data_IF_329037964236
#
_entry.id   IF_329037964236
#
_cell.length_a   1.000
_cell.length_b   1.000
_cell.length_c   1.000
_cell.angle_alpha   90.00
_cell.angle_beta   90.00
_cell.angle_gamma   90.00
#
_symmetry.space_group_name_H-M   'P 1'
#
loop_
_entity.id
_entity.type
_entity.pdbx_description
1 polymer ?
#
# COMPACT_ATOMS: atom_id res chain seq x y z
N UNK A 1 -11.19 -2.59 -3.65
CA UNK A 1 -9.49 -1.94 -3.41
C UNK A 1 -8.92 -3.39 -4.58
N UNK A 2 -9.23 -4.35 -4.65
CA UNK A 2 -9.35 -5.20 -5.86
C UNK A 2 -9.18 -4.43 -6.99
N UNK A 3 -10.15 -3.62 -7.71
CA UNK A 3 -10.37 -2.79 -8.84
C UNK A 3 -9.37 -1.90 -8.98
N UNK A 4 -8.95 -1.15 -7.81
CA UNK A 4 -7.98 -0.68 -7.71
C UNK A 4 -6.73 -0.72 -7.62
N UNK A 5 -6.87 -1.96 -7.12
CA UNK A 5 -4.76 -2.50 -7.14
C UNK A 5 -4.70 -2.93 -9.14
N UNK A 6 -5.55 -3.56 -9.49
CA UNK A 6 -5.68 -4.22 -10.80
C UNK A 6 -5.08 -3.13 -11.50
N UNK A 7 -6.31 -1.76 -11.47
CA UNK A 7 -5.64 -0.77 -12.68
C UNK A 7 -4.31 -0.18 -11.91
N UNK A 8 -3.83 -0.06 -10.86
CA UNK A 8 -2.63 0.43 -10.98
C UNK A 8 -1.68 -0.48 -11.68
N UNK A 9 -1.53 -1.94 -11.34
CA UNK A 9 -0.62 -2.64 -12.09
C UNK A 9 -0.64 -2.46 -13.31
N UNK A 10 -2.12 -2.16 -14.39
CA UNK A 10 -2.14 -1.77 -15.52
C UNK A 10 -1.15 -0.68 -16.52
N UNK A 11 -1.93 0.17 -14.84
CA UNK A 11 -1.00 1.88 -15.63
C UNK A 11 0.59 1.32 -15.48
N UNK A 12 1.30 0.78 -14.08
CA UNK A 12 2.16 0.11 -14.08
C UNK A 12 3.16 -0.10 -15.53
N UNK A 13 2.37 -0.97 -16.05
CA UNK A 13 2.60 -2.12 -17.20
C UNK A 13 2.74 -1.07 -18.37
N UNK A 14 2.05 -0.40 -18.80
CA UNK A 14 2.00 0.61 -19.62
C UNK A 14 2.75 1.73 -19.46
N UNK A 15 3.66 2.03 -18.62
CA UNK A 15 4.39 2.88 -18.31
C UNK A 15 5.93 2.24 -18.53
N UNK A 16 6.19 0.92 -18.79
CA UNK A 16 7.04 0.04 -19.38
C UNK A 16 7.93 0.64 -20.49
N UNK A 17 7.14 1.59 -21.36
CA UNK A 17 8.10 2.14 -22.86
C UNK A 17 8.51 3.34 -22.13
N UNK A 18 9.17 3.44 -21.47
CA UNK A 18 10.01 4.75 -20.66
C UNK A 18 11.00 4.80 -21.32
N UNK A 19 12.30 4.14 -21.65
CA UNK A 19 13.54 4.58 -22.22
C UNK A 19 13.21 4.19 -23.86
N UNK A 20 12.21 4.08 -24.31
CA UNK A 20 11.78 4.18 -25.65
C UNK A 20 11.81 6.14 -25.84
N UNK A 21 10.96 6.63 -25.06
CA UNK A 21 10.92 8.37 -25.27
C UNK A 21 12.21 8.67 -25.03
N UNK A 22 13.27 8.46 -23.81
CA UNK A 22 14.42 8.55 -23.62
C UNK A 22 15.39 9.03 -25.28
N UNK A 23 15.42 7.48 -25.51
CA UNK A 23 16.00 6.88 -26.89
C UNK A 23 15.88 8.23 -28.05
N UNK A 24 14.88 8.49 -28.52
CA UNK A 24 14.20 8.70 -29.17
C UNK A 24 14.55 10.30 -29.14
N UNK A 25 14.35 10.71 -27.91
CA UNK A 25 15.00 12.01 -27.45
C UNK A 25 16.54 12.20 -27.94
N UNK A 26 17.17 11.28 -27.30
CA UNK A 26 18.69 11.71 -27.64
C UNK A 26 19.29 11.02 -28.80
N UNK A 27 18.59 10.19 -29.86
CA UNK A 27 18.85 10.19 -31.54
C UNK A 27 18.73 11.08 -32.25
N UNK A 28 17.37 11.89 -31.90
CA UNK A 28 17.13 13.43 -32.43
C UNK A 28 17.87 14.50 -32.61
N UNK A 29 18.88 14.35 -31.13
CA UNK A 29 19.41 15.36 -30.75
C UNK A 29 21.16 15.00 -31.58
N UNK A 30 21.15 14.38 -32.25
CA UNK A 30 22.78 13.53 -33.14
C UNK A 30 22.30 13.86 -34.35
N UNK A 31 20.95 14.36 -34.77
CA UNK A 31 20.56 15.03 -35.99
C UNK A 31 21.27 16.31 -36.24
N UNK A 32 22.08 15.96 -38.15
CA UNK A 32 22.74 17.42 -38.23
C UNK A 32 21.62 18.35 -38.34
N UNK A 33 20.58 18.67 -38.67
CA UNK A 33 20.31 20.16 -39.04
C UNK A 33 19.11 19.88 -37.53
N UNK A 34 18.83 20.56 -36.50
CA UNK A 34 18.14 20.64 -35.25
C UNK A 34 16.64 21.33 -35.20
N UNK A 35 17.70 22.06 -36.19
CA UNK A 35 16.02 23.46 -37.12
C UNK A 35 15.38 22.93 -37.55
N UNK A 36 15.16 22.12 -38.46
CA UNK A 36 14.81 21.60 -39.45
C UNK A 36 13.27 21.40 -39.11
N UNK A 37 12.14 21.75 -39.93
CA UNK A 37 10.82 21.91 -39.71
C UNK A 37 9.65 20.52 -40.80
N UNK A 38 8.82 20.18 -40.79
CA UNK A 38 7.86 19.78 -41.41
C UNK A 38 7.70 18.15 -41.63
N UNK A 39 9.03 17.59 -40.83
CA UNK A 39 8.57 16.05 -41.00
C UNK A 39 8.11 15.71 -40.35
N UNK A 40 7.52 14.50 -40.56
CA UNK A 40 6.20 13.85 -39.71
C UNK A 40 6.95 12.42 -38.90
N UNK A 41 7.84 11.85 -39.95
CA UNK A 41 8.98 11.05 -39.39
C UNK A 41 9.97 11.15 -39.34
N UNK A 42 11.23 10.59 -38.90
CA UNK A 42 12.55 10.51 -39.92
C UNK A 42 13.06 9.23 -38.96
N UNK A 43 13.96 8.51 -40.08
CA UNK A 43 14.52 7.61 -39.86
C UNK A 43 16.84 8.29 -39.85
N UNK A 44 16.42 7.13 -38.48
CA UNK A 44 17.91 7.41 -37.54
C UNK A 44 18.37 6.24 -37.71
N UNK A 45 19.81 5.96 -37.87
CA UNK A 45 20.99 4.99 -37.10
C UNK A 45 20.80 4.59 -35.56
N UNK A 46 20.09 3.98 -34.91
CA UNK A 46 20.40 4.08 -32.90
C UNK A 46 21.63 3.39 -32.92
N UNK A 47 22.05 3.29 -31.34
CA UNK A 47 23.13 2.84 -30.81
C UNK A 47 23.86 1.36 -31.28
N UNK A 48 22.81 0.63 -31.53
CA UNK A 48 22.91 -0.68 -32.03
C UNK A 48 23.58 -0.67 -33.46
N UNK A 49 23.40 0.09 -34.37
CA UNK A 49 23.46 0.22 -35.29
C UNK A 49 22.22 -0.31 -36.34
N UNK A 50 20.90 -0.57 -36.38
CA UNK A 50 19.48 -1.04 -36.40
C UNK A 50 18.77 0.77 -37.09
N UNK A 51 18.61 0.40 -38.21
CA UNK A 51 17.36 1.92 -38.71
C UNK A 51 16.44 1.64 -37.63
N UNK A 52 15.86 3.30 -37.21
CA UNK A 52 14.69 3.59 -36.35
C UNK A 52 14.02 4.31 -36.98
N UNK A 53 12.68 4.13 -36.86
CA UNK A 53 11.74 5.19 -36.84
C UNK A 53 11.09 6.22 -36.23
N UNK A 54 11.29 7.93 -35.59
CA UNK A 54 10.98 8.38 -35.11
C UNK A 54 10.36 9.14 -35.63
N UNK A 55 8.75 9.14 -34.93
CA UNK A 55 7.67 10.07 -35.34
C UNK A 55 7.80 11.06 -34.81
N UNK A 56 7.66 11.97 -35.58
CA UNK A 56 7.62 13.93 -35.52
C UNK A 56 6.37 14.44 -35.53
N UNK A 57 6.20 15.60 -34.79
CA UNK A 57 5.23 16.58 -34.84
C UNK A 57 5.60 17.66 -36.02
N UNK A 58 5.33 17.94 -37.20
CA UNK A 58 5.64 18.49 -38.17
C UNK A 58 5.78 20.06 -37.86
N UNK A 59 4.86 20.37 -36.73
CA UNK A 59 4.85 21.57 -36.64
C UNK A 59 6.02 22.30 -35.83
N UNK A 60 6.79 20.97 -34.81
CA UNK A 60 7.87 21.48 -34.50
C UNK A 60 9.34 21.52 -35.55
N UNK A 61 10.36 21.89 -35.17
CA UNK A 61 11.51 21.69 -34.96
C UNK A 61 12.34 20.01 -34.74
N UNK A 62 13.15 20.07 -35.36
CA UNK A 62 14.15 17.98 -34.67
C UNK A 62 13.85 18.64 -33.34
N UNK A 63 15.00 19.99 -32.93
CA UNK A 63 15.21 20.14 -31.58
C UNK A 63 14.17 20.59 -30.11
N UNK A 64 12.87 20.93 -30.96
CA UNK A 64 11.28 20.53 -30.30
C UNK A 64 10.95 19.85 -29.86
N UNK A 65 10.97 18.07 -31.10
CA UNK A 65 10.55 16.93 -30.72
C UNK A 65 11.14 16.47 -29.91
N UNK A 66 12.79 16.36 -29.86
CA UNK A 66 13.59 15.77 -28.91
C UNK A 66 13.29 16.44 -27.82
N UNK A 67 12.79 17.47 -27.59
CA UNK A 67 12.41 18.11 -26.02
C UNK A 67 11.14 17.33 -25.67
N UNK A 68 10.16 17.76 -26.56
CA UNK A 68 8.82 16.85 -26.73
C UNK A 68 9.16 15.64 -26.03
N UNK A 69 9.75 14.56 -26.32
CA UNK A 69 10.57 12.96 -26.08
C UNK A 69 10.81 13.29 -24.57
N UNK A 70 11.56 13.97 -24.18
CA UNK A 70 11.97 14.09 -22.81
C UNK A 70 11.19 14.55 -21.84
N UNK A 71 10.43 15.46 -22.53
CA UNK A 71 9.53 16.06 -21.54
C UNK A 71 8.47 14.62 -21.18
N UNK A 72 7.70 14.26 -22.29
CA UNK A 72 6.78 12.58 -21.90
C UNK A 72 7.80 11.73 -21.33
N UNK A 73 9.24 11.63 -21.09
CA UNK A 73 10.07 10.53 -20.78
C UNK A 73 9.85 10.95 -19.07
N UNK A 74 9.74 12.27 -18.60
CA UNK A 74 10.16 13.16 -17.25
C UNK A 74 9.01 12.79 -16.91
N UNK A 75 7.79 12.98 -17.11
CA UNK A 75 5.96 13.22 -16.81
C UNK A 75 5.74 11.12 -16.49
N UNK A 76 6.53 10.88 -17.84
CA UNK A 76 5.89 9.22 -17.45
C UNK A 76 7.13 9.20 -16.09
N UNK A 77 8.09 8.69 -15.83
CA UNK A 77 9.05 8.88 -15.07
C UNK A 77 8.32 8.72 -13.64
N UNK A 78 7.61 10.33 -13.71
CA UNK A 78 7.33 10.18 -12.00
C UNK A 78 5.93 10.29 -11.95
N UNK A 79 5.36 9.57 -13.00
CA UNK A 79 3.99 9.07 -13.13
C UNK A 79 4.33 7.59 -12.94
N UNK A 80 4.81 6.99 -12.66
CA UNK A 80 5.26 5.98 -12.67
C UNK A 80 5.38 5.83 -10.92
N UNK A 81 6.66 6.43 -10.54
CA UNK A 81 6.85 6.88 -9.40
C UNK A 81 5.77 6.74 -8.11
N UNK A 82 5.04 7.81 -8.79
CA UNK A 82 3.56 7.90 -8.02
C UNK A 82 2.45 7.08 -8.36
N UNK A 83 2.29 5.76 -8.90
CA UNK A 83 1.43 4.72 -9.45
C UNK A 83 2.51 3.96 -8.55
N UNK A 84 3.68 3.19 -8.08
CA UNK A 84 4.25 2.83 -7.14
C UNK A 84 3.39 2.79 -5.80
N UNK A 85 4.09 4.57 -5.25
CA UNK A 85 3.54 5.03 -4.18
C UNK A 85 2.04 4.19 -3.93
N UNK A 86 0.88 4.39 -4.80
CA UNK A 86 -0.47 4.20 -4.27
C UNK A 86 -0.60 2.81 -4.55
N UNK A 87 -0.03 2.26 -5.48
CA UNK A 87 0.07 0.68 -5.20
C UNK A 87 0.18 -0.12 -4.06
N UNK A 88 1.46 0.44 -3.36
CA UNK A 88 1.94 0.00 -2.15
C UNK A 88 0.79 1.02 -1.09
N UNK A 89 0.11 1.74 -1.10
CA UNK A 89 -0.94 2.22 -0.57
C UNK A 89 -1.99 1.55 -0.41
N UNK A 90 -2.78 0.77 -1.81
CA UNK A 90 -3.76 0.01 -1.88
C UNK A 90 -3.43 -1.23 -1.65
N UNK A 91 -2.04 -2.01 -1.94
CA UNK A 91 -2.12 -3.61 -1.00
C UNK A 91 -2.39 -3.12 0.37
N UNK A 92 -1.91 -2.44 1.28
CA UNK A 92 -1.84 -2.08 2.98
C UNK A 92 -3.21 -2.08 3.05
N UNK A 93 -4.25 -1.00 2.47
CA UNK A 93 -5.76 -1.51 2.59
C UNK A 93 -6.36 -2.36 2.29
N UNK A 94 -6.06 -3.12 1.46
CA UNK A 94 -6.61 -4.57 0.71
C UNK A 94 -6.35 -5.55 2.14
N UNK A 95 -5.05 -5.30 2.74
CA UNK A 95 -4.34 -6.30 3.79
C UNK A 95 -5.47 -6.08 4.66
N UNK A 96 -5.32 -4.83 5.08
CA UNK A 96 -6.12 -4.30 6.40
C UNK A 96 -7.71 -5.06 6.20
N UNK A 97 -8.63 -4.77 5.36
CA UNK A 97 -9.21 -4.74 4.74
C UNK A 97 -10.15 -6.60 4.71
N UNK A 98 -8.66 -7.37 4.27
CA UNK A 98 -8.83 -8.93 4.75
C UNK A 98 -8.93 -9.70 5.96
N UNK A 99 -7.49 -8.72 6.80
CA UNK A 99 -8.02 -8.88 7.86
C UNK A 99 -9.09 -8.75 8.68
N UNK A 100 -9.65 -7.42 8.50
CA UNK A 100 -10.91 -6.86 9.22
C UNK A 100 -12.02 -8.58 8.54
N UNK A 101 -12.15 -8.43 7.37
CA UNK A 101 -13.14 -9.84 7.04
C UNK A 101 -12.84 -10.64 8.15
N UNK A 102 -11.72 -11.61 7.94
CA UNK A 102 -11.47 -12.62 9.15
C UNK A 102 -11.68 -12.96 10.48
N UNK A 103 -11.74 -11.03 10.64
CA UNK A 103 -11.74 -10.32 12.04
C UNK A 103 -13.45 -10.79 12.35
N UNK A 104 -14.75 -10.38 11.28
CA UNK A 104 -15.84 -10.14 11.34
C UNK A 104 -16.63 -11.61 11.49
N UNK A 105 -15.66 -12.80 10.67
CA UNK A 105 -15.86 -14.42 10.43
C UNK A 105 -15.87 -15.02 12.15
N UNK A 106 -15.40 -14.27 12.88
CA UNK A 106 -15.66 -15.25 14.00
C UNK A 106 -15.88 -13.84 15.19
N UNK A 107 -16.39 -12.76 15.07
CA UNK A 107 -16.92 -11.53 15.97
C UNK A 107 -17.83 -11.68 16.22
N UNK A 108 -18.07 -11.40 17.75
CA UNK A 108 -19.70 -11.38 18.52
C UNK A 108 -20.13 -10.10 18.14
N UNK A 109 -21.24 -9.83 18.81
CA UNK A 109 -22.20 -8.63 18.22
C UNK A 109 -21.24 -7.07 18.64
N UNK A 110 -20.61 -7.30 19.77
CA UNK A 110 -20.15 -6.32 20.71
C UNK A 110 -19.16 -5.74 19.77
N UNK A 111 -17.73 -6.84 19.53
CA UNK A 111 -16.82 -6.91 18.38
C UNK A 111 -17.06 -6.21 16.95
N UNK A 112 -18.06 -6.70 16.38
CA UNK A 112 -18.86 -6.11 15.10
C UNK A 112 -19.05 -4.36 15.30
N UNK A 113 -19.45 -4.02 16.51
CA UNK A 113 -19.64 -2.61 16.12
C UNK A 113 -18.65 -1.94 17.46
N UNK A 114 -17.52 -2.18 17.99
CA UNK A 114 -16.12 -1.83 17.51
C UNK A 114 -15.33 -1.62 16.83
N UNK A 115 -15.38 -2.39 15.45
CA UNK A 115 -14.73 -2.80 14.09
C UNK A 115 -15.68 -1.28 13.43
N UNK A 116 -17.26 -1.65 13.39
CA UNK A 116 -17.54 -0.33 12.68
C UNK A 116 -17.35 1.32 13.61
N UNK A 117 -17.18 1.30 14.44
CA UNK A 117 -16.64 2.69 15.08
C UNK A 117 -15.30 2.84 14.83
N UNK A 118 -14.21 2.14 14.38
CA UNK A 118 -13.17 1.93 14.06
C UNK A 118 -13.31 2.07 12.67
N UNK A 119 -13.89 1.68 11.55
CA UNK A 119 -14.08 2.21 10.12
C UNK A 119 -14.41 3.40 9.93
N UNK A 120 -15.35 4.13 10.94
CA UNK A 120 -16.18 5.64 11.05
C UNK A 120 -14.86 6.33 11.18
N UNK A 121 -13.90 6.02 12.13
CA UNK A 121 -12.73 7.09 12.76
C UNK A 121 -11.98 7.12 11.93
N UNK A 122 -11.85 6.23 11.04
CA UNK A 122 -10.58 6.12 9.47
C UNK A 122 -11.56 6.71 8.67
N UNK A 123 -12.68 7.26 8.64
CA UNK A 123 -13.73 7.49 7.38
C UNK A 123 -14.00 6.63 6.61
N UNK A 124 -14.02 5.31 6.47
CA UNK A 124 -14.64 4.38 5.66
C UNK A 124 -15.80 4.36 6.18
N UNK A 125 -16.38 4.10 6.80
CA UNK A 125 -17.68 4.49 7.12
C UNK A 125 -18.28 5.81 7.88
N UNK A 126 -19.41 6.50 7.06
CA UNK A 126 -20.60 7.35 7.52
C UNK A 126 -20.65 7.62 8.87
N UNK A 127 -20.24 8.35 9.78
CA UNK A 127 -21.08 8.06 11.17
C UNK A 127 -22.63 8.60 10.83
N UNK A 128 -23.62 8.27 11.35
CA UNK A 128 -24.76 8.55 11.46
C UNK A 128 -24.64 9.39 12.83
N UNK A 129 -25.60 10.24 12.48
CA UNK A 129 -25.86 11.41 13.68
C UNK A 129 -26.41 10.94 14.65
N UNK A 130 -26.00 10.03 15.27
CA UNK A 130 -26.50 9.11 16.44
C UNK A 130 -26.54 10.28 18.24
N UNK A 131 -27.06 10.52 19.31
CA UNK A 131 -26.77 10.75 20.28
C UNK A 131 -25.43 10.65 21.03
N UNK A 132 -24.61 10.87 21.73
CA UNK A 132 -23.11 10.33 22.00
C UNK A 132 -23.57 9.42 22.81
N UNK A 133 -23.01 8.54 22.55
CA UNK A 133 -22.99 6.85 23.58
C UNK A 133 -21.92 7.23 24.71
N UNK A 134 -22.44 7.01 26.05
CA UNK A 134 -21.49 6.85 26.71
C UNK A 134 -20.45 5.64 26.66
N UNK A 135 -19.40 6.44 27.35
CA UNK A 135 -17.79 5.50 27.20
C UNK A 135 -18.13 3.73 27.39
N UNK A 136 -18.22 3.00 26.38
CA UNK A 136 -17.99 1.64 25.84
C UNK A 136 -16.31 1.32 26.58
N UNK A 137 -16.85 0.45 27.73
CA UNK A 137 -16.07 -0.24 28.17
C UNK A 137 -15.37 -1.25 27.13
N UNK A 138 -14.37 -1.10 27.17
CA UNK A 138 -13.66 -2.42 25.94
C UNK A 138 -13.19 -3.44 26.63
N UNK A 139 -13.63 -4.65 25.96
CA UNK A 139 -13.75 -6.11 26.85
C UNK A 139 -12.45 -6.95 25.64
N UNK A 140 -11.77 -7.12 26.50
CA UNK A 140 -10.60 -7.97 26.25
C UNK A 140 -10.81 -9.48 26.82
N UNK A 141 -10.51 -10.17 25.65
CA UNK A 141 -10.48 -11.74 26.04
C UNK A 141 -9.28 -12.49 26.88
N UNK A 142 -9.47 -13.70 27.63
CA UNK A 142 -9.12 -14.03 28.99
C UNK A 142 -8.97 -15.49 28.47
N UNK A 143 -8.09 -16.30 28.82
CA UNK A 143 -8.02 -17.91 28.45
C UNK A 143 -7.02 -17.93 29.48
N UNK A 144 -6.77 -19.14 30.59
CA UNK A 144 -6.09 -19.52 31.72
C UNK A 144 -5.44 -20.76 30.54
N UNK A 145 -4.20 -20.93 30.96
CA UNK A 145 -3.20 -21.84 30.75
C UNK A 145 -2.19 -22.18 31.08
N UNK A 146 -2.12 -23.10 32.03
CA UNK A 146 -0.98 -23.98 32.92
C UNK A 146 -0.79 -22.99 34.28
N UNK A 147 -1.80 -22.43 34.66
CA UNK A 147 -1.45 -20.91 35.74
C UNK A 147 -1.27 -19.44 35.36
N UNK A 148 -1.17 -19.45 34.14
CA UNK A 148 -0.66 -18.28 33.43
C UNK A 148 -2.10 -17.33 32.87
N UNK A 149 -2.65 -16.01 32.97
CA UNK A 149 -3.63 -15.60 32.50
C UNK A 149 -3.58 -15.14 30.94
N UNK A 150 -3.66 -15.50 29.62
CA UNK A 150 -3.08 -15.07 28.24
C UNK A 150 -4.68 -14.10 27.98
N UNK A 151 -4.58 -12.85 27.98
CA UNK A 151 -5.19 -12.01 27.39
C UNK A 151 -4.92 -11.34 26.23
N UNK A 152 -5.86 -11.19 25.43
CA UNK A 152 -6.09 -11.01 23.74
C UNK A 152 -7.12 -10.23 22.94
N UNK A 153 -6.60 -9.15 22.05
CA UNK A 153 -7.70 -8.23 21.24
C UNK A 153 -7.84 -9.43 20.76
N UNK A 154 -9.10 -9.12 19.75
CA UNK A 154 -10.04 -9.76 18.50
C UNK A 154 -9.81 -8.84 17.28
N UNK A 155 -9.65 -7.38 17.57
CA UNK A 155 -9.71 -6.07 16.75
C UNK A 155 -8.99 -5.30 17.37
N UNK A 156 -8.31 -4.16 16.19
CA UNK A 156 -7.25 -3.21 16.21
C UNK A 156 -7.94 -2.24 17.74
N UNK A 157 -9.10 -1.81 17.70
CA UNK A 157 -9.44 -1.30 19.16
C UNK A 157 -8.95 -2.15 20.55
N UNK A 158 -9.46 -3.33 20.48
CA UNK A 158 -8.69 -4.05 21.76
C UNK A 158 -7.48 -4.42 21.64
N UNK A 159 -6.72 -4.44 20.53
CA UNK A 159 -5.25 -4.65 20.62
C UNK A 159 -4.19 -3.32 21.08
N UNK A 160 -5.03 -1.81 20.21
CA UNK A 160 -4.55 -1.17 20.65
C UNK A 160 -4.73 -0.93 22.49
N UNK A 161 -5.62 -1.04 23.12
CA UNK A 161 -6.19 -1.18 24.15
C UNK A 161 -5.44 -2.08 25.35
N UNK A 162 -4.95 -3.27 24.72
CA UNK A 162 -4.46 -4.42 25.41
C UNK A 162 -2.84 -3.81 25.70
N UNK A 163 -2.51 -2.95 23.83
CA UNK A 163 -0.75 -3.22 24.67
C UNK A 163 -0.56 -1.46 24.83
N UNK A 164 -1.43 -0.79 24.91
CA UNK A 164 -1.17 0.46 25.63
C UNK A 164 -1.65 0.85 26.41
N UNK A 165 -2.72 0.01 26.86
CA UNK A 165 -3.19 0.63 28.49
C UNK A 165 -3.50 -0.66 29.68
N UNK A 166 -3.60 -1.87 28.70
CA UNK A 166 -3.59 -2.80 29.77
C UNK A 166 -2.70 -3.18 30.10
N UNK A 167 -1.79 -3.84 29.18
CA UNK A 167 -0.54 -4.05 29.34
C UNK A 167 0.57 -3.48 30.59
N UNK A 168 1.34 -4.19 31.09
CA UNK A 168 2.38 -4.10 32.39
C UNK A 168 3.92 -4.03 31.97
N UNK A 169 4.36 -3.37 32.47
CA UNK A 169 5.89 -3.11 32.10
C UNK A 169 6.48 -5.04 32.21
N UNK A 170 6.43 -5.39 32.90
CA UNK A 170 6.69 -7.02 33.17
C UNK A 170 5.75 -8.21 32.83
N UNK A 171 5.10 -7.56 32.06
CA UNK A 171 4.17 -8.50 30.64
C UNK A 171 5.07 -9.04 29.89
N UNK A 172 4.28 -10.44 29.46
CA UNK A 172 5.31 -10.68 27.84
C UNK A 172 3.97 -10.53 27.04
N UNK A 173 4.56 -10.07 25.24
CA UNK A 173 3.56 -9.48 24.52
C UNK A 173 4.11 -10.31 23.53
N UNK A 174 3.06 -10.54 22.39
CA UNK A 174 3.09 -11.38 21.69
C UNK A 174 2.22 -10.84 20.47
N UNK A 175 2.88 -10.56 19.09
CA UNK A 175 2.20 -10.30 17.94
C UNK A 175 2.72 -11.07 16.80
N UNK A 176 1.98 -11.50 15.93
CA UNK A 176 2.80 -11.66 14.44
C UNK A 176 3.48 -10.67 13.68
N UNK A 177 4.99 -11.25 13.25
CA UNK A 177 5.50 -9.64 12.81
C UNK A 177 5.33 -10.27 11.43
N UNK A 178 4.94 -8.61 10.61
CA UNK A 178 4.86 -7.96 9.76
C UNK A 178 3.46 -8.62 9.40
N UNK A 179 1.83 -8.85 10.33
CA UNK A 179 1.09 -9.14 10.10
C UNK A 179 0.04 -8.61 10.65
N UNK A 180 -1.28 -8.79 10.12
CA UNK A 180 -2.09 -8.02 11.00
C UNK A 180 -2.86 -8.86 11.73
N UNK A 181 -2.39 -8.95 13.25
CA UNK A 181 -3.02 -10.72 13.88
C UNK A 181 -3.87 -9.80 15.47
N UNK A 182 -4.01 -10.47 16.02
CA UNK A 182 -4.29 -10.30 17.74
C UNK A 182 -3.11 -9.58 18.24
N UNK A 183 -3.06 -9.25 19.22
CA UNK A 183 -2.20 -8.93 20.26
C UNK A 183 -2.38 -9.73 21.51
N UNK A 184 -1.39 -10.06 22.00
CA UNK A 184 -1.86 -10.98 23.01
C UNK A 184 -0.77 -10.63 24.25
N UNK A 185 -1.22 -10.78 25.58
CA UNK A 185 -0.42 -10.42 26.71
C UNK A 185 -0.12 -11.73 27.47
N UNK A 186 0.85 -12.24 28.10
CA UNK A 186 0.56 -12.91 29.52
C UNK A 186 0.88 -12.14 30.41
N UNK A 187 0.29 -12.46 31.64
CA UNK A 187 -0.05 -11.53 33.05
C UNK A 187 1.43 -12.43 33.60
N UNK A 188 2.19 -12.45 32.62
CA UNK A 188 3.49 -12.86 34.04
C UNK A 188 5.12 -12.53 32.82
N UNK A 189 6.19 -12.08 33.31
CA UNK A 189 7.39 -12.23 33.23
C UNK A 189 8.14 -13.41 32.84
N UNK A 190 8.16 -14.49 33.34
CA UNK A 190 8.36 -15.45 33.09
C UNK A 190 7.29 -16.39 33.36
N UNK A 191 6.53 -16.76 31.41
CA UNK A 191 5.73 -17.72 30.85
C UNK A 191 6.97 -19.42 31.02
N UNK A 192 6.26 -20.28 31.17
CA UNK A 192 6.73 -21.72 30.86
C UNK A 192 6.95 -21.53 29.69
N UNK A 193 7.85 -22.36 29.36
CA UNK A 193 7.99 -23.05 27.75
C UNK A 193 6.59 -23.21 26.68
N UNK A 194 5.83 -24.28 27.51
CA UNK A 194 4.31 -24.75 26.80
C UNK A 194 3.62 -23.53 26.95
N UNK A 195 3.43 -22.19 27.63
CA UNK A 195 3.11 -21.05 27.70
C UNK A 195 3.65 -20.45 26.52
N UNK A 196 4.64 -20.20 26.40
CA UNK A 196 5.40 -19.12 24.94
C UNK A 196 5.09 -20.28 24.13
N UNK A 197 5.11 -21.34 23.96
CA UNK A 197 4.70 -22.08 22.34
C UNK A 197 3.04 -21.91 22.11
N UNK A 198 2.47 -22.13 22.85
CA UNK A 198 0.84 -21.70 22.80
C UNK A 198 0.39 -20.15 22.68
N UNK A 199 1.62 -19.59 22.62
CA UNK A 199 1.25 -18.17 22.51
C UNK A 199 1.79 -17.58 21.10
N UNK A 200 2.64 -18.48 20.70
CA UNK A 200 3.38 -18.51 19.22
C UNK A 200 2.50 -19.24 17.98
N UNK A 201 1.84 -20.14 18.71
CA UNK A 201 0.74 -20.74 17.40
C UNK A 201 -0.65 -20.23 17.39
#
# INVERSE_FOLDING_TARGET
FDTKVIKLNQSLIDSENLNEDKENGDLLYTYSNLEQKGLKEIEIIDYDGNSKKIKLDPKLSIKQNANKYFTNYTKKRKGKVYIEEQLDIAKKELEYFNALKEQLDIASYSDALEIKEELIKYGYLRKKVNKPKKNKKINLYQVEYKGSIITFGKNNTQNDYLSFTYAKPNNMWFHAKDYHGAHLVVNTDNPSEEVLRMCAN
#
